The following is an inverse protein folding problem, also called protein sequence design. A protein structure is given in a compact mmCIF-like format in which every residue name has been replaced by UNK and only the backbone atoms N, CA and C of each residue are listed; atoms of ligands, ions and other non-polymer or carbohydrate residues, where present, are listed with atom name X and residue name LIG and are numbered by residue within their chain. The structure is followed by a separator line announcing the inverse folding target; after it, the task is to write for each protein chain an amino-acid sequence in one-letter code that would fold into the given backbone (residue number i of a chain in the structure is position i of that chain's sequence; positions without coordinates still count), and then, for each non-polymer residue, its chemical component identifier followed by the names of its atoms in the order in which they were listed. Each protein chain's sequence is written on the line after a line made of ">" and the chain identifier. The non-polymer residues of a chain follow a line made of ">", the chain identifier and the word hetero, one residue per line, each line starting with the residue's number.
data_IF_539460429817
#
_entry.id   IF_539460429817
#
_cell.length_a   1.000
_cell.length_b   1.000
_cell.length_c   1.000
_cell.angle_alpha   90.00
_cell.angle_beta   90.00
_cell.angle_gamma   90.00
#
_symmetry.space_group_name_H-M   'P 1'
#
loop_
_entity.id
_entity.type
_entity.pdbx_description
1 polymer ?
#
# COMPACT_ATOMS: atom_id res chain seq x y z
N UNK A 1 -10.64 -16.55 -8.29
CA UNK A 1 -9.94 -15.58 -7.56
C UNK A 1 -9.11 -15.14 -8.57
N UNK A 2 -8.60 -14.02 -9.76
CA UNK A 2 -7.18 -13.64 -10.33
C UNK A 2 -5.82 -13.41 -8.94
N UNK A 3 -4.91 -13.80 -9.24
CA UNK A 3 -3.94 -13.20 -8.36
C UNK A 3 -2.99 -12.18 -9.61
N UNK A 4 -3.47 -11.00 -8.15
CA UNK A 4 -1.90 -9.92 -8.50
C UNK A 4 -0.59 -10.66 -7.88
N UNK A 5 -0.01 -10.50 -9.27
CA UNK A 5 1.64 -10.76 -8.99
C UNK A 5 2.47 -9.44 -8.81
N UNK A 6 3.28 -9.69 -7.81
CA UNK A 6 4.00 -8.89 -7.28
C UNK A 6 5.57 -9.29 -7.47
N UNK A 7 6.98 -8.11 -8.24
CA UNK A 7 8.08 -8.77 -8.18
C UNK A 7 8.69 -8.52 -6.77
N UNK A 8 8.46 -7.09 -6.11
CA UNK A 8 8.55 -6.82 -4.81
C UNK A 8 7.56 -6.25 -3.99
N UNK A 9 7.33 -6.51 -2.86
CA UNK A 9 6.37 -5.62 -1.81
C UNK A 9 6.69 -5.54 -0.63
N UNK A 10 5.72 -4.80 0.14
CA UNK A 10 5.83 -4.62 1.71
C UNK A 10 4.39 -4.68 1.80
N UNK A 11 3.84 -5.14 2.70
CA UNK A 11 3.05 -5.33 3.65
C UNK A 11 2.44 -3.93 4.41
N UNK A 12 1.74 -3.66 4.92
CA UNK A 12 1.23 -2.65 6.36
C UNK A 12 -0.36 -2.72 6.89
N UNK A 13 -0.69 -2.94 8.07
CA UNK A 13 -1.80 -2.55 8.66
C UNK A 13 -2.01 -1.29 9.07
N UNK A 14 -3.20 -0.68 8.80
CA UNK A 14 -3.60 0.65 7.92
C UNK A 14 -4.19 0.72 9.72
N UNK A 15 -3.01 2.17 10.07
CA UNK A 15 -3.84 2.61 11.28
C UNK A 15 -4.54 4.27 11.41
N UNK A 16 -5.02 4.99 11.98
CA UNK A 16 -5.29 5.68 12.15
C UNK A 16 -4.15 6.95 11.01
N UNK A 17 -3.11 7.25 11.40
CA UNK A 17 -2.15 8.22 10.98
C UNK A 17 -2.23 7.85 9.16
N UNK A 18 -2.50 6.66 8.51
CA UNK A 18 -2.48 6.43 7.59
C UNK A 18 -4.03 7.03 6.70
N UNK A 19 -4.98 6.72 7.27
CA UNK A 19 -6.45 7.08 7.05
C UNK A 19 -7.19 8.14 6.92
N UNK A 20 -6.26 9.21 8.04
CA UNK A 20 -7.11 10.19 8.32
C UNK A 20 -6.08 11.45 8.69
N UNK A 21 -5.23 11.32 9.42
CA UNK A 21 -4.42 12.88 9.55
C UNK A 21 -3.28 12.56 8.80
N UNK A 22 -2.78 11.74 8.08
CA UNK A 22 -1.68 12.11 6.22
C UNK A 22 -1.82 11.96 5.47
N UNK A 23 -2.71 10.78 5.02
CA UNK A 23 -2.64 10.09 3.86
C UNK A 23 -1.40 9.58 3.12
N UNK A 24 -0.72 9.26 4.10
CA UNK A 24 0.63 8.48 3.87
C UNK A 24 0.90 7.18 4.40
N UNK A 25 1.50 6.36 3.92
CA UNK A 25 1.68 5.32 4.18
C UNK A 25 3.17 4.66 4.81
N UNK A 26 3.28 5.21 6.25
CA UNK A 26 4.56 5.41 7.01
C UNK A 26 4.82 3.88 7.06
N UNK A 27 6.23 3.65 7.04
CA UNK A 27 6.67 2.24 6.71
C UNK A 27 8.18 2.73 5.88
N UNK A 28 9.06 3.19 6.62
CA UNK A 28 10.07 4.05 5.51
C UNK A 28 10.73 3.19 5.20
N UNK A 29 11.93 2.10 6.53
CA UNK A 29 12.89 1.52 6.18
C UNK A 29 12.58 0.59 4.60
N UNK A 30 11.59 -0.15 4.82
CA UNK A 30 11.33 -1.29 3.79
C UNK A 30 10.90 -0.43 2.27
N UNK A 31 10.39 0.88 2.39
CA UNK A 31 9.50 1.58 1.58
C UNK A 31 11.03 2.30 0.61
N UNK A 32 11.62 2.75 1.77
CA UNK A 32 12.99 3.54 0.93
C UNK A 32 13.92 2.45 0.41
N UNK A 33 14.03 1.48 1.03
CA UNK A 33 14.49 0.12 0.05
C UNK A 33 14.43 -0.35 -1.54
N UNK A 34 12.94 -0.36 -1.62
CA UNK A 34 12.33 -0.74 -2.94
C UNK A 34 12.08 0.82 -3.73
N UNK A 35 11.62 1.83 -2.75
CA UNK A 35 11.70 3.10 -4.30
C UNK A 35 12.85 3.43 -4.37
N UNK A 36 13.68 3.68 -3.55
CA UNK A 36 15.21 4.37 -3.16
C UNK A 36 15.11 5.73 -2.25
N UNK A 37 15.83 6.39 -2.73
CA UNK A 37 16.37 8.10 -1.97
C UNK A 37 15.80 9.03 -2.74
N UNK A 38 15.58 8.83 -4.48
CA UNK A 38 14.90 10.01 -5.42
C UNK A 38 13.72 10.07 -4.91
N UNK A 39 13.48 11.50 -4.79
CA UNK A 39 11.86 12.03 -5.73
C UNK A 39 11.59 11.45 -6.45
N UNK A 40 10.25 10.80 -6.15
CA UNK A 40 9.71 10.20 -7.69
C UNK A 40 7.88 10.40 -7.28
N UNK A 41 7.09 10.25 -8.44
CA UNK A 41 6.03 10.65 -8.60
C UNK A 41 5.12 9.28 -9.57
N UNK A 42 4.60 8.45 -8.95
CA UNK A 42 4.07 7.19 -9.90
C UNK A 42 2.34 7.52 -10.01
N UNK A 43 2.16 6.93 -11.49
CA UNK A 43 0.98 5.95 -11.74
C UNK A 43 0.67 4.87 -11.24
N UNK A 44 -0.49 4.71 -10.16
CA UNK A 44 -0.60 3.80 -9.36
C UNK A 44 -1.72 3.18 -9.74
N UNK A 45 -1.98 1.85 -9.72
CA UNK A 45 -3.01 0.76 -9.90
C UNK A 45 -3.27 0.49 -7.98
N UNK A 46 -4.50 0.84 -7.48
CA UNK A 46 -5.27 0.40 -6.63
C UNK A 46 -6.36 -0.54 -6.86
N UNK A 47 -6.11 -1.92 -6.03
CA UNK A 47 -6.98 -2.96 -6.20
C UNK A 47 -7.89 -3.31 -4.79
N UNK A 48 -9.09 -3.38 -5.00
CA UNK A 48 -9.58 -4.37 -3.70
C UNK A 48 -8.99 -5.74 -3.72
N UNK A 49 -8.72 -6.58 -2.81
CA UNK A 49 -8.45 -7.91 -2.70
C UNK A 49 -8.88 -8.77 -3.34
N UNK A 50 -8.85 -9.13 -4.68
CA UNK A 50 -9.66 -10.23 -5.34
C UNK A 50 -10.31 -9.63 -6.68
N UNK A 51 -9.86 -8.49 -6.70
CA UNK A 51 -10.76 -7.38 -7.69
C UNK A 51 -9.84 -7.60 -8.87
N UNK A 52 -10.07 -7.12 -9.94
CA UNK A 52 -8.91 -7.45 -11.12
C UNK A 52 -9.37 -5.70 -12.11
N UNK A 53 -9.98 -4.74 -11.05
CA UNK A 53 -10.47 -3.74 -11.97
C UNK A 53 -9.55 -2.32 -11.18
N UNK A 54 -8.50 -1.83 -11.62
CA UNK A 54 -7.67 -1.18 -10.52
C UNK A 54 -8.42 0.54 -10.75
N UNK A 55 -8.24 0.79 -9.69
CA UNK A 55 -8.08 2.65 -9.76
C UNK A 55 -7.11 3.05 -10.44
N UNK A 56 -6.86 4.18 -11.13
CA UNK A 56 -5.57 4.80 -11.12
C UNK A 56 -5.15 5.81 -10.48
N UNK A 57 -4.66 6.12 -9.63
CA UNK A 57 -4.02 6.99 -8.61
C UNK A 57 -2.90 7.72 -8.84
N UNK A 58 -2.71 9.07 -8.73
CA UNK A 58 -1.14 9.50 -8.77
C UNK A 58 -0.50 9.09 -6.83
N UNK A 59 0.48 8.62 -7.02
CA UNK A 59 1.29 8.56 -5.64
C UNK A 59 2.66 9.50 -5.83
N UNK A 60 2.87 10.13 -4.62
CA UNK A 60 4.51 10.53 -4.83
C UNK A 60 5.07 10.54 -3.21
N UNK A 61 6.49 9.60 -3.44
CA UNK A 61 7.83 9.27 -2.55
C UNK A 61 8.60 10.50 -2.86
N UNK A 62 8.83 10.62 -1.59
CA UNK A 62 10.01 12.21 -1.44
C UNK A 62 10.44 12.07 0.36
N UNK A 63 11.17 12.46 0.18
CA UNK A 63 12.39 12.89 1.79
C UNK A 63 11.01 13.83 2.22
N UNK A 64 10.53 14.16 3.30
CA UNK A 64 9.67 15.12 3.78
C UNK A 64 10.21 15.86 4.71
N UNK A 65 11.55 15.88 4.91
CA UNK A 65 12.24 16.80 6.23
C UNK A 65 14.06 16.59 5.40
N UNK A 66 13.40 17.38 3.79
CA UNK A 66 14.82 17.64 3.48
C UNK A 66 15.75 18.65 3.79
N UNK A 67 15.14 19.76 4.29
CA UNK A 67 15.35 20.92 4.98
C UNK A 67 15.75 20.73 6.69
N UNK A 68 16.05 19.90 7.10
CA UNK A 68 15.83 19.29 8.48
C UNK A 68 17.62 18.70 8.51
N UNK A 69 18.67 19.48 9.40
CA UNK A 69 19.85 18.98 9.31
C UNK A 69 20.44 17.56 9.63
N UNK A 70 19.37 16.96 11.10
CA UNK A 70 20.22 15.68 11.07
C UNK A 70 18.78 14.68 11.11
N UNK A 71 17.66 14.91 10.77
CA UNK A 71 16.39 13.93 10.10
C UNK A 71 16.21 13.31 9.37
N UNK A 72 16.09 12.50 8.60
CA UNK A 72 15.37 12.33 7.02
C UNK A 72 14.28 11.31 7.49
N UNK A 73 13.51 11.51 7.01
CA UNK A 73 11.78 10.85 6.99
C UNK A 73 11.47 11.28 5.19
N UNK A 74 11.30 9.36 5.11
CA UNK A 74 10.32 9.41 3.33
C UNK A 74 9.25 9.00 3.85
N UNK A 75 8.43 9.79 2.81
CA UNK A 75 6.85 10.00 2.54
C UNK A 75 6.26 9.32 1.42
N UNK A 76 5.45 8.16 1.10
CA UNK A 76 4.56 7.63 0.21
C UNK A 76 3.19 8.02 0.59
N UNK A 77 3.13 9.53 -0.38
CA UNK A 77 1.47 10.46 -0.24
C UNK A 77 0.84 9.47 -1.39
N UNK A 78 -0.54 8.98 -1.28
CA UNK A 78 -1.24 9.13 -2.55
C UNK A 78 -2.28 9.88 -1.79
N UNK A 79 -3.36 9.97 -3.65
CA UNK A 79 -4.44 11.00 -3.56
C UNK A 79 -5.33 10.47 -3.16
N UNK A 80 -6.73 10.84 -2.86
CA UNK A 80 -7.37 10.42 -2.13
C UNK A 80 -8.51 9.90 -3.67
N UNK A 81 -8.52 8.72 -2.77
CA UNK A 81 -9.35 7.54 -3.93
C UNK A 81 -10.27 6.71 -3.43
N UNK A 82 -10.93 6.01 -4.16
CA UNK A 82 -12.03 4.94 -3.61
C UNK A 82 -11.43 4.24 -2.75
N UNK A 83 -10.45 3.18 -3.48
CA UNK A 83 -10.02 2.18 -2.50
C UNK A 83 -9.81 2.54 -1.15
N UNK A 84 -9.00 3.69 -0.94
CA UNK A 84 -8.64 4.17 0.16
C UNK A 84 -9.67 4.95 0.89
N UNK A 85 -10.58 5.60 0.51
CA UNK A 85 -11.64 6.06 0.83
C UNK A 85 -13.01 4.95 1.95
N UNK A 86 -12.47 3.50 1.30
CA UNK A 86 -13.04 2.81 1.58
C UNK A 86 -12.48 1.51 2.94
N UNK A 87 -11.26 2.39 3.27
CA UNK A 87 -10.12 2.03 4.18
C UNK A 87 -10.84 1.94 5.25
N UNK A 88 -10.49 0.83 6.52
CA UNK A 88 -10.91 1.18 7.70
C UNK A 88 -9.45 0.76 8.51
N UNK A 89 -9.68 1.04 9.75
CA UNK A 89 -8.42 0.57 10.79
C UNK A 89 -8.66 -1.16 10.74
N UNK A 90 -6.93 -1.50 10.75
CA UNK A 90 -6.45 -2.55 10.81
C UNK A 90 -6.64 -3.27 9.33
N UNK A 91 -7.37 -2.82 8.34
CA UNK A 91 -7.07 -3.02 6.35
C UNK A 91 -5.91 -3.22 6.71
N UNK A 92 -5.83 -4.38 6.10
CA UNK A 92 -3.70 -4.55 5.37
C UNK A 92 -3.95 -3.95 4.31
N UNK A 93 -2.82 -3.35 3.56
CA UNK A 93 -2.55 -2.95 2.23
C UNK A 93 -1.47 -3.35 1.72
N UNK A 94 -1.36 -3.98 0.49
CA UNK A 94 -0.19 -4.02 0.01
C UNK A 94 0.31 -3.29 -1.04
N UNK A 95 1.85 -2.76 -0.90
CA UNK A 95 2.41 -2.26 -1.72
C UNK A 95 3.14 -2.73 -2.44
N UNK A 96 3.29 -2.78 -3.80
CA UNK A 96 4.86 -3.40 -4.88
C UNK A 96 4.84 -2.94 -6.05
N UNK A 97 5.74 -3.25 -7.07
CA UNK A 97 5.74 -3.36 -8.46
C UNK A 97 5.38 -4.85 -8.94
N UNK A 98 4.35 -4.33 -9.95
CA UNK A 98 3.58 -5.57 -10.60
C UNK A 98 5.03 -5.84 -11.69
N UNK A 99 4.63 -6.95 -12.28
CA UNK A 99 5.25 -7.45 -13.69
C UNK A 99 5.43 -6.14 -15.01
N UNK A 100 4.76 -4.82 -14.78
CA UNK A 100 5.36 -4.12 -15.78
C UNK A 100 6.03 -3.16 -15.06
N UNK A 101 6.39 -3.48 -13.77
CA UNK A 101 7.08 -1.93 -13.06
C UNK A 101 6.43 -1.19 -12.78
N UNK A 102 5.05 -1.36 -12.53
CA UNK A 102 4.01 -0.01 -12.51
C UNK A 102 3.71 -0.63 -10.47
N UNK A 103 3.69 0.59 -9.82
CA UNK A 103 3.62 0.59 -8.59
C UNK A 103 1.93 0.29 -8.44
N UNK A 104 1.85 -0.63 -7.10
CA UNK A 104 0.57 -1.44 -7.01
C UNK A 104 0.22 -1.75 -5.80
N UNK A 105 -1.02 -1.06 -5.33
CA UNK A 105 -1.47 -0.67 -3.82
C UNK A 105 -2.80 -2.16 -3.96
N UNK A 106 -2.92 -2.82 -2.86
CA UNK A 106 -3.39 -3.93 -2.61
C UNK A 106 -4.32 -4.01 -1.71
N UNK A 107 -5.73 -3.33 -1.43
CA UNK A 107 -6.60 -3.49 0.33
C UNK A 107 -7.08 -4.99 0.16
N UNK A 108 -6.85 -5.46 1.92
CA UNK A 108 -7.57 -6.26 2.42
C UNK A 108 -7.81 -6.14 3.14
N UNK A 109 -9.46 -6.17 3.52
CA UNK A 109 -10.49 -6.08 4.59
C UNK A 109 -10.09 -6.99 5.41
N UNK A 110 -10.20 -6.51 7.14
CA UNK A 110 -10.05 -7.45 8.29
C UNK A 110 -11.57 -8.43 8.28
N UNK A 111 -12.42 -7.68 8.14
CA UNK A 111 -13.97 -7.94 7.71
C UNK A 111 -14.94 -7.72 6.50
N UNK A 112 -13.64 -8.45 5.45
CA UNK A 112 -14.49 -8.60 4.06
C UNK A 112 -15.44 -10.32 4.07
N UNK A 113 -15.82 -10.59 3.54
CA UNK A 113 -16.61 -11.41 3.14
C UNK A 113 -15.70 -12.93 3.12
N UNK A 114 -14.65 -12.33 2.64
CA UNK A 114 -13.55 -13.62 2.52
C UNK A 114 -12.61 -13.59 3.28
N UNK A 115 -12.70 -13.37 4.21
CA UNK A 115 -11.84 -12.80 5.46
C UNK A 115 -12.20 -13.81 6.86
N UNK A 116 -11.42 -14.64 6.42
CA UNK A 116 -11.50 -16.05 7.34
C UNK A 116 -11.03 -15.87 9.02
N UNK A 117 -10.21 -14.64 8.86
CA UNK A 117 -10.22 -14.32 10.60
C UNK A 117 -8.12 -14.65 10.47
N UNK A 118 -8.16 -15.17 12.01
CA UNK A 118 -6.58 -15.72 12.33
C UNK A 118 -6.62 -17.06 12.11
N UNK A 119 -6.00 -17.18 10.58
CA UNK A 119 -5.47 -18.57 10.08
C UNK A 119 -4.46 -18.70 10.74
N UNK A 120 -4.49 -19.94 11.87
CA UNK A 120 -3.75 -20.92 12.55
C UNK A 120 -2.62 -22.11 11.93
N UNK A 121 -3.82 -22.43 10.70
CA UNK A 121 -3.09 -23.13 9.34
C UNK A 121 -3.66 -23.04 8.09
N UNK A 122 -2.51 -23.25 7.29
CA UNK A 122 -3.08 -23.14 5.82
C UNK A 122 -4.36 -24.01 5.31
N UNK A 123 -5.41 -23.96 5.56
CA UNK A 123 -5.87 -24.73 5.04
C UNK A 123 -6.20 -25.35 3.39
N UNK A 124 -6.05 -26.22 2.73
CA UNK A 124 -5.99 -26.44 1.11
C UNK A 124 -7.59 -26.42 0.86
N UNK A 125 -8.39 -25.40 0.46
CA UNK A 125 -9.54 -25.22 0.10
C UNK A 125 -9.65 -26.34 -0.86
N UNK A 126 -10.56 -26.99 -0.82
CA UNK A 126 -10.98 -28.19 -1.93
C UNK A 126 -11.68 -27.58 -3.18
#
# INVERSE_FOLDING_TARGET
>A
MKTQSLKSACIKTLSKSELYDQKELNGVKVLKNMLGTLDKNFQTNFFYGGDDTPHKVSMKWYEARMSHETRSEFRLYYESNQVMNSAQLGDNIVVGFDKTNTLTCILYKINGEDHQGHIEDWVKIK
#
